data_IF_304151601202
#
_entry.id   IF_304151601202
#
_cell.length_a   1.000
_cell.length_b   1.000
_cell.length_c   1.000
_cell.angle_alpha   90.00
_cell.angle_beta   90.00
_cell.angle_gamma   90.00
#
_symmetry.space_group_name_H-M   'P 1'
#
loop_
_entity.id
_entity.type
_entity.pdbx_description
1 polymer ?
#
# COMPACT_ATOMS: atom_id res chain seq x y z
N UNK A 1 33.29 -6.59 -22.06
CA UNK A 1 33.53 -6.01 -20.48
C UNK A 1 32.38 -6.19 -19.70
N UNK A 2 31.88 -7.19 -19.22
CA UNK A 2 31.26 -6.86 -17.82
C UNK A 2 31.32 -6.32 -17.00
N UNK A 3 31.15 -4.90 -17.02
CA UNK A 3 31.04 -4.00 -16.10
C UNK A 3 30.47 -4.55 -14.60
N UNK A 4 30.96 -5.22 -13.73
CA UNK A 4 30.67 -5.91 -12.00
C UNK A 4 29.83 -4.87 -11.70
N UNK A 5 28.64 -4.38 -11.43
CA UNK A 5 27.61 -3.45 -10.99
C UNK A 5 27.96 -3.62 -9.38
N UNK A 6 29.11 -3.19 -8.39
CA UNK A 6 28.95 -3.61 -7.31
C UNK A 6 27.36 -3.16 -6.89
N UNK A 7 26.56 -3.14 -6.32
CA UNK A 7 25.62 -2.93 -5.86
C UNK A 7 25.55 -2.56 -4.51
N UNK A 8 25.21 -0.79 -4.79
CA UNK A 8 25.29 -0.62 -2.93
C UNK A 8 24.38 -1.35 -2.01
N UNK A 9 24.50 -1.57 -0.91
CA UNK A 9 24.17 -1.96 -0.23
C UNK A 9 22.60 -1.51 0.34
N UNK A 10 22.44 0.24 0.08
CA UNK A 10 21.08 0.49 -0.03
C UNK A 10 20.66 0.50 -0.91
N UNK A 11 20.62 0.27 -2.34
CA UNK A 11 20.20 0.48 -3.33
C UNK A 11 19.50 -1.04 -3.65
N UNK A 12 20.93 -1.92 -2.98
CA UNK A 12 20.20 -3.56 -2.89
C UNK A 12 18.68 -3.86 -2.02
N UNK A 13 18.83 -2.74 -1.14
CA UNK A 13 17.59 -2.77 -0.22
C UNK A 13 16.20 -2.36 -0.85
N UNK A 14 16.30 -0.90 -1.90
CA UNK A 14 15.83 0.03 -2.25
C UNK A 14 14.87 -0.98 -3.42
N UNK A 15 15.67 -1.83 -3.72
CA UNK A 15 15.08 -2.85 -5.32
C UNK A 15 14.52 -3.56 -4.61
N UNK A 16 14.72 -4.54 -3.58
CA UNK A 16 13.77 -5.24 -2.55
C UNK A 16 12.38 -5.08 -2.09
N UNK A 17 12.65 -3.70 -1.84
CA UNK A 17 11.82 -2.99 -0.75
C UNK A 17 10.38 -2.65 -1.75
N UNK A 18 11.18 -2.30 -3.21
CA UNK A 18 9.95 -1.69 -4.39
C UNK A 18 9.54 -3.26 -4.89
N UNK A 19 10.45 -4.20 -4.89
CA UNK A 19 10.00 -5.54 -5.70
C UNK A 19 8.66 -6.60 -4.91
N UNK A 20 9.42 -6.43 -3.29
CA UNK A 20 8.54 -7.33 -2.59
C UNK A 20 7.10 -6.03 -2.32
N UNK A 21 7.00 -5.21 -2.00
CA UNK A 21 5.76 -4.23 -1.96
C UNK A 21 5.15 -4.42 -3.41
N UNK A 22 5.55 -4.34 -4.84
CA UNK A 22 4.39 -4.46 -5.65
C UNK A 22 4.38 -6.32 -5.54
N UNK A 23 4.63 -7.11 -5.34
CA UNK A 23 4.27 -7.64 -5.79
C UNK A 23 3.67 -8.15 -4.56
N UNK A 24 3.26 -8.09 -3.41
CA UNK A 24 1.93 -7.86 -2.17
C UNK A 24 1.19 -6.75 -2.95
N UNK A 25 1.11 -6.04 -3.23
CA UNK A 25 -0.25 -4.75 -3.58
C UNK A 25 -0.62 -5.86 -5.47
N UNK A 26 0.42 -6.69 -5.80
CA UNK A 26 -0.51 -7.31 -7.00
C UNK A 26 -1.32 -8.44 -6.79
N UNK A 27 -0.65 -9.15 -5.50
CA UNK A 27 -1.25 -10.06 -5.00
C UNK A 27 -2.83 -9.94 -4.05
N UNK A 28 -2.94 -8.74 -3.76
CA UNK A 28 -4.38 -8.56 -3.05
C UNK A 28 -5.20 -8.18 -4.43
N UNK A 29 -4.42 -6.79 -5.39
CA UNK A 29 -5.28 -6.57 -6.16
C UNK A 29 -5.71 -7.70 -7.10
N UNK A 30 -5.50 -8.54 -7.33
CA UNK A 30 -5.50 -10.00 -7.75
C UNK A 30 -6.66 -10.44 -7.12
N UNK A 31 -6.53 -10.60 -5.72
CA UNK A 31 -7.82 -11.32 -4.92
C UNK A 31 -8.98 -10.13 -4.61
N UNK A 32 -8.68 -9.17 -4.86
CA UNK A 32 -10.06 -8.08 -5.19
C UNK A 32 -10.96 -8.43 -6.59
N UNK A 33 -10.11 -9.02 -7.84
CA UNK A 33 -10.40 -9.19 -9.07
C UNK A 33 -10.93 -10.50 -8.80
N UNK A 34 -10.89 -11.35 -8.11
CA UNK A 34 -10.91 -12.80 -7.70
C UNK A 34 -12.71 -13.00 -7.02
N UNK A 35 -12.36 -11.95 -5.96
CA UNK A 35 -13.86 -11.50 -5.46
C UNK A 35 -14.89 -10.73 -6.29
N UNK A 36 -14.19 -9.77 -7.40
CA UNK A 36 -15.37 -9.20 -8.30
C UNK A 36 -16.40 -10.35 -9.69
N UNK A 37 -15.14 -11.33 -9.78
CA UNK A 37 -15.90 -12.18 -10.54
C UNK A 37 -16.75 -12.74 -10.02
N UNK A 38 -17.01 -12.99 -8.44
CA UNK A 38 -18.30 -13.52 -7.62
C UNK A 38 -19.47 -12.55 -7.64
N UNK A 39 -18.86 -11.25 -7.37
CA UNK A 39 -20.26 -10.39 -7.09
C UNK A 39 -19.34 -8.97 -7.41
N UNK A 40 -19.92 -8.09 -8.48
CA UNK A 40 -19.67 -7.01 -8.60
C UNK A 40 -20.13 -6.43 -7.72
N UNK A 41 -19.26 -5.49 -6.77
CA UNK A 41 -19.43 -4.31 -5.70
C UNK A 41 -18.27 -3.07 -6.08
N UNK A 42 -19.01 -2.11 -5.96
CA UNK A 42 -18.13 -0.88 -6.15
C UNK A 42 -17.33 -0.48 -5.15
N UNK A 43 -17.09 -1.33 -3.60
CA UNK A 43 -15.57 -0.96 -2.59
C UNK A 43 -14.59 -2.57 -3.32
N UNK A 44 -15.02 -2.98 -3.93
CA UNK A 44 -14.20 -4.03 -4.31
C UNK A 44 -13.49 -3.86 -5.35
N UNK A 45 -14.24 -3.25 -6.80
CA UNK A 45 -13.88 -2.58 -7.57
C UNK A 45 -12.74 -1.21 -7.45
N UNK A 46 -13.09 -0.32 -6.46
CA UNK A 46 -12.00 0.25 -5.74
C UNK A 46 -10.81 0.00 -5.29
N UNK A 47 -11.04 -1.40 -4.33
CA UNK A 47 -10.08 -1.73 -3.93
C UNK A 47 -9.03 -2.37 -5.30
N UNK A 48 -9.64 -2.97 -5.86
CA UNK A 48 -8.94 -3.40 -7.33
C UNK A 48 -7.71 -2.48 -7.69
N UNK A 49 -8.65 -1.11 -8.04
CA UNK A 49 -7.67 -0.30 -9.14
C UNK A 49 -6.86 0.46 -7.92
N UNK A 50 -7.32 0.22 -6.61
CA UNK A 50 -6.30 0.99 -5.77
C UNK A 50 -4.77 -0.02 -5.51
N UNK A 51 -4.68 -0.78 -5.56
CA UNK A 51 -3.82 -1.64 -5.53
C UNK A 51 -3.49 -2.15 -6.88
N UNK A 52 -4.15 -1.97 -7.78
CA UNK A 52 -3.53 -2.45 -9.13
C UNK A 52 -2.50 -0.69 -9.02
N UNK A 53 -3.01 0.47 -9.06
CA UNK A 53 -2.64 1.35 -9.38
C UNK A 53 -0.94 1.53 -7.73
N UNK A 54 -1.18 1.14 -6.94
CA UNK A 54 0.23 1.18 -6.50
C UNK A 54 0.81 0.05 -6.79
N UNK A 55 0.49 -0.99 -7.65
CA UNK A 55 1.45 -2.35 -7.88
C UNK A 55 2.22 -1.52 -9.21
N UNK A 56 1.51 -0.56 -10.09
CA UNK A 56 2.38 -0.32 -11.36
C UNK A 56 3.14 0.97 -10.59
N UNK A 57 2.79 1.84 -9.50
CA UNK A 57 3.64 2.84 -8.70
C UNK A 57 4.94 2.24 -8.21
N UNK A 58 5.05 1.24 -7.44
CA UNK A 58 6.41 0.44 -7.58
C UNK A 58 6.99 -0.56 -8.33
N UNK A 59 6.39 -1.06 -9.61
CA UNK A 59 7.06 -1.52 -10.27
C UNK A 59 7.68 -0.15 -11.30
N UNK A 60 7.24 0.50 -11.62
CA UNK A 60 7.84 1.53 -12.37
C UNK A 60 8.93 2.54 -10.83
N UNK A 61 8.92 2.37 -10.28
CA UNK A 61 10.07 3.10 -9.62
C UNK A 61 11.16 2.05 -9.42
N UNK A 62 10.79 0.51 -9.69
CA UNK A 62 11.94 -0.45 -9.66
C UNK A 62 12.25 -0.43 -10.84
N UNK A 63 11.62 -0.10 -11.81
CA UNK A 63 12.18 0.27 -13.61
C UNK A 63 12.87 1.31 -13.60
N UNK A 64 12.95 2.17 -12.84
CA UNK A 64 13.78 3.61 -12.75
C UNK A 64 15.11 3.33 -12.17
N UNK A 65 15.04 1.86 -11.36
CA UNK A 65 16.20 1.72 -10.75
C UNK A 65 17.26 1.38 -12.41
N UNK A 66 16.72 0.49 -13.07
CA UNK A 66 17.55 0.04 -14.08
C UNK A 66 17.60 1.08 -15.12
N UNK A 67 16.92 2.35 -15.27
CA UNK A 67 16.66 2.66 -16.59
C UNK A 67 17.48 4.24 -16.01
N UNK A 68 17.91 5.04 -17.01
CA UNK A 68 18.34 6.26 -16.67
C UNK A 68 17.30 7.67 -17.04
N UNK A 69 16.20 7.24 -16.80
CA UNK A 69 14.75 8.16 -16.93
C UNK A 69 14.65 9.09 -15.65
N UNK A 70 15.27 9.85 -15.24
CA UNK A 70 15.79 10.51 -13.79
C UNK A 70 14.86 11.59 -13.12
N UNK A 71 13.42 11.32 -14.14
CA UNK A 71 12.30 12.56 -13.00
C UNK A 71 11.27 13.03 -13.88
N UNK A 72 11.11 12.25 -14.84
CA UNK A 72 9.40 12.35 -15.19
C UNK A 72 8.30 10.88 -14.45
N UNK A 73 9.17 10.05 -14.11
CA UNK A 73 9.07 8.86 -13.66
C UNK A 73 8.52 9.19 -12.07
N UNK A 74 9.11 9.42 -11.46
CA UNK A 74 9.34 9.99 -10.26
C UNK A 74 7.53 10.57 -9.65
N UNK A 75 7.46 11.97 -10.33
CA UNK A 75 6.25 12.51 -10.40
C UNK A 75 4.88 11.59 -10.62
N UNK A 76 5.32 10.58 -11.53
CA UNK A 76 4.36 9.90 -12.37
C UNK A 76 4.19 8.47 -11.00
N UNK A 77 5.30 8.05 -10.28
CA UNK A 77 5.11 7.63 -8.96
C UNK A 77 4.01 7.88 -7.99
N UNK A 78 4.64 9.44 -7.76
CA UNK A 78 3.55 10.00 -7.10
C UNK A 78 2.03 10.10 -7.05
N UNK A 79 1.74 9.97 -8.50
CA UNK A 79 0.39 9.86 -8.93
C UNK A 79 -0.51 8.89 -8.88
N UNK A 80 0.58 8.10 -8.93
CA UNK A 80 -0.29 6.02 -9.37
C UNK A 80 -0.11 6.28 -7.76
N UNK A 81 0.63 6.36 -6.87
CA UNK A 81 0.15 6.20 -5.23
C UNK A 81 -0.61 6.69 -4.15
N UNK A 82 -0.57 7.64 -4.80
CA UNK A 82 -1.89 9.12 -4.66
C UNK A 82 -3.23 8.52 -5.00
N UNK A 83 -3.55 8.28 -6.18
CA UNK A 83 -4.51 7.77 -6.34
C UNK A 83 -4.73 6.83 -6.19
N UNK A 84 -3.95 5.37 -5.85
CA UNK A 84 -4.59 3.80 -5.25
C UNK A 84 -4.78 4.40 -4.04
N UNK A 85 -3.98 5.10 -3.24
CA UNK A 85 -4.14 5.07 -2.13
C UNK A 85 -5.95 5.61 -1.56
N UNK A 86 -5.71 7.04 -2.23
CA UNK A 86 -7.40 7.37 -2.39
C UNK A 86 -8.20 6.04 -2.24
N UNK A 87 -8.15 5.78 -3.42
CA UNK A 87 -9.07 4.61 -4.09
C UNK A 87 -9.73 3.43 -3.16
N UNK A 88 -8.33 3.11 -2.06
CA UNK A 88 -8.62 2.31 -1.03
C UNK A 88 -9.02 3.00 0.00
N UNK A 89 -8.80 3.99 0.00
CA UNK A 89 -9.11 4.70 1.56
C UNK A 89 -10.90 4.86 1.11
N UNK A 90 -11.11 5.29 -0.07
CA UNK A 90 -12.77 5.78 -0.43
C UNK A 90 -13.77 4.18 -0.26
N UNK A 91 -12.70 3.33 -0.50
CA UNK A 91 -13.62 1.66 -0.44
C UNK A 91 -13.44 1.18 0.45
N UNK A 92 -12.54 1.67 2.04
CA UNK A 92 -13.14 1.35 3.23
C UNK A 92 -14.15 2.80 3.95
N UNK A 93 -14.06 4.04 3.50
CA UNK A 93 -15.20 4.27 4.36
C UNK A 93 -16.22 4.61 3.33
N UNK A 94 -16.71 3.75 2.14
CA UNK A 94 -17.97 3.53 2.19
C UNK A 94 -18.24 1.82 2.49
N UNK A 95 -17.13 1.57 3.39
CA UNK A 95 -17.79 0.26 4.12
C UNK A 95 -19.63 0.57 5.18
N UNK A 96 -20.36 -0.30 5.26
CA UNK A 96 -21.63 -0.02 5.91
C UNK A 96 -21.49 0.44 7.26
N UNK A 97 -20.12 -0.14 7.92
CA UNK A 97 -19.70 -0.61 9.48
C UNK A 97 -18.74 0.54 9.59
N UNK A 98 -18.16 1.61 8.54
CA UNK A 98 -17.54 2.59 9.07
C UNK A 98 -18.30 3.54 9.29
N UNK A 99 -17.49 4.27 10.58
CA UNK A 99 -18.32 5.17 11.32
C UNK A 99 -17.78 6.97 11.18
N UNK A 100 -16.64 6.24 10.54
CA UNK A 100 -15.36 7.51 10.39
C UNK A 100 -15.93 8.28 9.15
N UNK A 101 -17.23 8.40 8.91
CA UNK A 101 -17.18 8.92 6.51
C UNK A 101 -17.06 10.08 6.84
N UNK A 102 -16.94 11.07 8.03
CA UNK A 102 -16.47 12.57 8.31
C UNK A 102 -15.14 12.48 7.85
N UNK A 103 -14.34 11.30 8.15
CA UNK A 103 -12.98 11.82 7.63
C UNK A 103 -12.59 12.27 6.21
N UNK A 104 -13.52 11.96 4.99
CA UNK A 104 -13.63 12.54 3.64
C UNK A 104 -13.20 14.03 3.65
N UNK A 105 -14.12 14.92 4.32
CA UNK A 105 -13.77 15.84 4.41
C UNK A 105 -12.07 15.86 4.66
N UNK A 106 -11.27 15.80 5.88
CA UNK A 106 -10.08 15.42 6.08
C UNK A 106 -9.23 15.63 5.26
N UNK A 107 -9.80 14.41 4.24
CA UNK A 107 -8.92 14.11 3.33
C UNK A 107 -8.78 14.49 2.30
N UNK A 108 -9.74 15.69 2.14
CA UNK A 108 -10.09 16.24 0.77
C UNK A 108 -8.83 17.66 1.13
N UNK A 109 -9.63 18.10 2.53
CA UNK A 109 -8.60 19.07 3.01
C UNK A 109 -7.05 18.69 2.88
N UNK A 110 -6.54 17.76 3.20
CA UNK A 110 -5.25 17.15 2.75
C UNK A 110 -4.44 17.12 1.65
N UNK A 111 -5.50 16.92 0.60
CA UNK A 111 -5.00 16.70 -1.26
C UNK A 111 -4.65 18.78 -1.24
N UNK A 112 -5.36 19.06 -0.99
CA UNK A 112 -5.12 20.61 -0.95
C UNK A 112 -3.78 21.17 -0.28
N UNK A 113 -3.52 20.79 0.88
CA UNK A 113 -1.89 21.45 2.16
C UNK A 113 -0.89 20.04 2.06
N UNK A 114 -1.65 19.36 1.34
CA UNK A 114 -0.13 17.95 1.28
C UNK A 114 0.33 17.57 0.27
N UNK A 115 1.74 17.66 0.06
CA UNK A 115 1.99 17.09 -1.52
C UNK A 115 3.03 15.87 -1.10
N UNK A 116 3.52 15.25 -2.67
CA UNK A 116 4.26 14.49 -2.26
C UNK A 116 4.55 13.15 -1.43
N UNK A 117 5.20 12.71 -0.34
CA UNK A 117 5.64 11.37 0.11
C UNK A 117 4.97 12.10 1.67
N UNK A 118 4.38 13.42 1.89
CA UNK A 118 3.78 14.19 3.14
C UNK A 118 1.94 13.39 3.19
N UNK A 119 1.84 13.49 1.86
CA UNK A 119 0.29 13.27 1.56
C UNK A 119 -0.16 12.21 1.18
N UNK A 120 1.50 11.13 0.68
CA UNK A 120 0.82 9.82 0.74
C UNK A 120 0.89 8.94 1.69
N UNK A 121 1.97 9.59 2.90
CA UNK A 121 1.50 9.52 4.61
C UNK A 121 0.57 9.41 4.84
N UNK A 122 -0.29 10.65 4.92
CA UNK A 122 -1.33 11.14 5.84
C UNK A 122 -2.93 9.91 4.90
N UNK A 123 -2.58 9.85 3.97
CA UNK A 123 -3.38 8.74 2.84
C UNK A 123 -3.23 7.54 3.67
N UNK A 124 -2.21 7.03 3.63
CA UNK A 124 -2.02 5.77 4.68
C UNK A 124 -2.33 5.73 5.78
N UNK A 125 -2.19 6.80 6.48
CA UNK A 125 -2.54 6.87 8.19
C UNK A 125 -4.24 6.66 7.68
N UNK A 126 -4.86 7.42 7.05
CA UNK A 126 -5.96 7.73 7.07
C UNK A 126 -7.08 6.03 6.52
N UNK A 127 -6.07 5.10 5.86
CA UNK A 127 -6.56 4.12 5.50
C UNK A 127 -6.73 2.65 6.64
N UNK A 128 -5.47 3.39 7.42
CA UNK A 128 -4.82 2.38 8.91
C UNK A 128 -6.50 2.80 9.94
N UNK A 129 -6.48 3.91 9.97
CA UNK A 129 -7.84 4.73 11.13
C UNK A 129 -9.17 3.88 10.74
N UNK A 130 -9.63 3.82 9.40
CA UNK A 130 -10.48 3.40 8.71
C UNK A 130 -10.72 2.08 9.00
N UNK A 131 -9.47 1.33 8.69
CA UNK A 131 -9.42 -0.46 8.84
C UNK A 131 -9.57 -0.66 10.12
N UNK A 132 -8.79 -0.09 11.15
CA UNK A 132 -8.83 -0.14 12.61
C UNK A 132 -10.21 0.17 13.17
N UNK A 133 -10.99 0.91 13.03
CA UNK A 133 -12.49 1.33 13.40
C UNK A 133 -12.72 0.28 13.00
N UNK A 134 -13.09 -0.12 11.46
CA UNK A 134 -14.14 -1.11 10.82
C UNK A 134 -13.62 -2.44 12.34
N UNK A 135 -12.33 -2.73 11.97
CA UNK A 135 -12.14 -3.97 12.81
C UNK A 135 -12.75 -4.02 14.04
N UNK A 136 -11.99 -3.17 15.12
CA UNK A 136 -12.97 -2.45 15.98
C UNK A 136 -14.75 -2.99 16.42
N UNK A 137 -15.15 -2.48 14.99
CA UNK A 137 -16.80 -2.36 15.34
C UNK A 137 -17.26 -3.79 14.94
N UNK A 138 -16.52 -4.61 13.83
CA UNK A 138 -16.58 -5.77 13.41
C UNK A 138 -16.65 -7.14 13.96
N UNK A 139 -15.35 -6.50 15.18
CA UNK A 139 -14.53 -7.48 15.99
C UNK A 139 -13.60 -8.55 14.62
N UNK A 140 -13.66 -8.01 13.70
CA UNK A 140 -12.78 -8.49 12.53
C UNK A 140 -11.42 -8.79 13.10
N UNK A 141 -10.34 -9.39 13.75
CA UNK A 141 -9.51 -9.09 14.08
C UNK A 141 -8.28 -9.30 13.39
N UNK A 142 -8.73 -10.37 11.99
CA UNK A 142 -8.05 -10.61 10.97
C UNK A 142 -7.75 -9.07 10.25
N UNK A 143 -8.46 -8.26 10.10
CA UNK A 143 -7.84 -6.93 9.50
C UNK A 143 -6.98 -6.48 10.37
N UNK A 144 -6.42 -6.49 11.66
CA UNK A 144 -5.28 -6.13 11.77
C UNK A 144 -3.93 -5.81 11.28
N UNK A 145 -3.10 -6.94 10.73
CA UNK A 145 -2.08 -7.01 10.01
C UNK A 145 -2.66 -5.99 8.60
N UNK A 146 -3.50 -6.12 8.46
CA UNK A 146 -3.78 -4.68 7.15
C UNK A 146 -3.58 -2.96 7.72
N UNK A 147 -4.13 -3.33 9.21
CA UNK A 147 -3.74 -1.97 9.59
C UNK A 147 -2.11 -1.58 10.06
N UNK A 148 -1.79 -2.71 10.25
CA UNK A 148 -0.01 -2.59 10.78
C UNK A 148 0.57 -2.11 9.37
N UNK A 149 0.10 -2.91 8.15
CA UNK A 149 0.72 -2.61 7.13
C UNK A 149 0.79 -1.39 6.63
N UNK A 150 -0.34 -0.48 6.87
CA UNK A 150 -0.41 1.08 6.55
C UNK A 150 -0.28 1.81 7.33
N UNK A 151 -0.05 1.40 8.67
CA UNK A 151 0.69 2.22 9.67
C UNK A 151 2.39 2.25 9.56
N UNK A 152 2.84 0.97 8.76
CA UNK A 152 4.32 1.01 8.53
C UNK A 152 4.58 2.06 6.65
N UNK A 153 3.65 1.59 6.27
CA UNK A 153 3.43 2.43 4.94
C UNK A 153 3.58 4.01 4.90
N UNK A 154 2.62 4.66 6.59
CA UNK A 154 2.72 5.80 6.81
C UNK A 154 3.93 6.29 6.83
N UNK A 155 4.36 5.55 7.89
CA UNK A 155 5.98 5.91 8.45
C UNK A 155 6.60 6.01 8.00
N UNK A 156 6.96 4.87 6.71
CA UNK A 156 7.75 5.12 5.45
C UNK A 156 7.74 6.15 4.49
N UNK A 157 6.06 7.04 4.52
CA UNK A 157 6.42 7.39 3.29
C UNK A 157 7.08 9.40 4.48
N UNK A 158 6.42 8.85 5.45
CA UNK A 158 6.97 9.92 6.03
C UNK A 158 8.19 10.21 6.44
N UNK A 159 8.97 8.97 6.34
CA UNK A 159 10.47 9.30 6.50
C UNK A 159 11.18 9.62 5.39
N UNK A 160 10.72 9.39 4.06
CA UNK A 160 10.87 10.04 2.76
C UNK A 160 10.58 11.32 2.20
N UNK A 161 9.71 11.73 3.41
CA UNK A 161 9.39 13.20 2.80
C UNK A 161 10.32 14.06 4.40
N UNK A 162 10.57 13.74 5.22
CA UNK A 162 11.94 14.02 6.17
C UNK A 162 13.22 14.27 5.56
N UNK A 163 13.60 13.11 4.72
CA UNK A 163 14.14 12.76 3.97
C UNK A 163 15.02 14.13 3.09
N UNK A 164 13.75 14.58 2.24
CA UNK A 164 13.70 15.59 1.49
C UNK A 164 14.11 16.80 2.30
N UNK A 165 13.47 17.34 3.38
CA UNK A 165 13.59 18.31 4.30
C UNK A 165 14.72 18.48 5.08
N UNK A 166 15.28 17.60 5.69
CA UNK A 166 16.54 17.68 6.85
C UNK A 166 18.15 17.14 6.62
N UNK A 167 18.05 16.21 5.26
CA UNK A 167 19.36 16.42 4.93
C UNK A 167 19.80 14.98 5.87
N UNK A 168 19.05 14.14 7.10
CA UNK A 168 19.52 13.33 7.61
C UNK A 168 19.61 11.57 6.75
N UNK A 169 20.97 11.44 7.27
CA UNK A 169 21.37 10.45 5.65
C UNK A 169 20.74 9.56 6.63
N UNK A 170 20.27 8.09 5.85
CA UNK A 170 19.93 6.98 6.02
C UNK A 170 17.88 6.79 6.67
N UNK A 171 17.63 8.02 6.60
CA UNK A 171 15.88 8.45 6.53
C UNK A 171 14.84 7.22 5.42
N UNK A 172 15.73 7.37 4.00
CA UNK A 172 15.42 6.54 3.11
C UNK A 172 15.22 5.03 3.42
N UNK A 173 16.27 4.31 4.01
CA UNK A 173 16.58 3.19 3.96
C UNK A 173 16.08 2.42 5.48
N UNK A 174 15.28 3.31 6.18
CA UNK A 174 14.43 3.03 6.93
C UNK A 174 13.12 2.87 6.75
N UNK A 175 12.52 3.86 5.66
CA UNK A 175 11.88 3.67 4.79
C UNK A 175 11.05 2.36 4.00
N UNK A 176 12.74 2.51 3.24
CA UNK A 176 12.64 0.77 2.39
C UNK A 176 12.37 -0.34 3.57
N UNK A 177 13.08 -0.38 4.43
CA UNK A 177 12.81 -1.21 5.77
C UNK A 177 11.09 -1.42 6.12
N UNK A 178 10.51 -0.12 6.16
CA UNK A 178 9.06 -0.31 6.75
C UNK A 178 8.20 -0.87 5.52
N UNK A 179 8.69 -0.51 4.37
CA UNK A 179 7.98 -1.58 3.06
C UNK A 179 8.06 -2.88 3.22
N UNK A 180 9.44 -3.46 3.44
CA UNK A 180 9.53 -4.53 3.60
C UNK A 180 8.40 -5.15 4.71
N UNK A 181 8.66 -4.93 5.81
CA UNK A 181 7.60 -5.12 6.67
C UNK A 181 6.23 -5.21 6.77
N UNK A 182 5.37 -3.63 6.03
CA UNK A 182 4.52 -3.54 5.38
C UNK A 182 4.10 -5.06 4.47
N UNK A 183 4.88 -5.22 3.53
CA UNK A 183 4.83 -6.04 2.97
C UNK A 183 4.65 -7.51 3.52
N UNK A 184 5.32 -7.73 4.23
CA UNK A 184 5.26 -9.06 4.91
C UNK A 184 3.81 -8.96 5.94
N UNK A 185 3.24 -8.18 6.54
CA UNK A 185 2.18 -7.96 7.40
C UNK A 185 1.03 -8.44 6.06
N UNK A 186 1.39 -7.82 4.84
CA UNK A 186 0.41 -7.87 3.57
C UNK A 186 0.03 -9.29 3.34
N UNK A 187 1.25 -9.90 3.30
CA UNK A 187 0.89 -11.26 2.76
C UNK A 187 0.77 -12.14 4.19
N UNK A 188 1.12 -12.13 5.05
CA UNK A 188 0.68 -12.99 6.24
C UNK A 188 -1.20 -12.53 6.47
N UNK A 189 -1.31 -11.40 5.99
CA UNK A 189 -2.50 -11.49 6.00
C UNK A 189 -3.70 -11.93 5.00
N UNK A 190 -3.14 -11.95 3.69
CA UNK A 190 -3.48 -12.96 2.33
C UNK A 190 -3.36 -14.12 2.10
N UNK A 191 -2.45 -14.63 3.06
CA UNK A 191 -2.41 -15.83 3.89
C UNK A 191 -3.67 -16.42 4.52
N UNK A 192 -3.51 -16.01 5.52
CA UNK A 192 -4.54 -16.20 6.87
C UNK A 192 -5.98 -16.28 6.15
N UNK A 193 -5.92 -15.01 5.20
CA UNK A 193 -7.30 -15.11 4.37
C UNK A 193 -7.22 -16.66 3.14
N UNK A 194 -6.37 -16.79 2.72
CA UNK A 194 -6.53 -17.73 1.22
C UNK A 194 -7.22 -19.35 2.42
N UNK A 195 -5.70 -19.28 3.59
CA UNK A 195 -6.01 -20.20 4.48
C UNK A 195 -7.59 -20.84 5.02
N UNK A 196 -8.04 -19.96 5.68
CA UNK A 196 -9.90 -19.83 6.02
C UNK A 196 -10.94 -20.01 5.03
N UNK A 197 -10.53 -19.07 3.43
CA UNK A 197 -11.34 -19.47 2.46
C UNK A 197 -11.19 -21.30 1.92
N UNK A 198 -10.31 -21.65 1.68
CA UNK A 198 -9.90 -22.67 1.21
C UNK A 198 -9.94 -24.21 1.95
N UNK A 199 -10.28 -23.31 3.42
CA UNK A 199 -10.87 -24.48 4.58
C UNK A 199 -12.24 -24.57 4.57
N UNK A 200 -13.09 -23.63 4.28
CA UNK A 200 -14.30 -23.42 4.20
C UNK A 200 -14.74 -24.02 3.06
N UNK A 201 -14.13 -24.09 2.24
CA UNK A 201 -14.82 -25.09 0.60
C UNK A 201 -14.90 -26.04 0.90
N UNK A 202 -13.68 -26.72 1.80
CA UNK A 202 -13.45 -28.35 2.31
C UNK A 202 -15.06 -28.88 2.73
N UNK A 203 -15.42 -28.12 3.86
CA UNK A 203 -16.34 -28.62 4.65
C UNK A 203 -17.55 -28.22 3.91
N UNK A 204 -17.88 -27.88 3.01
CA UNK A 204 -18.93 -27.54 2.41
C UNK A 204 -19.19 -28.75 1.12
N UNK A 205 -18.25 -29.57 0.99
CA UNK A 205 -18.12 -30.22 -0.21
C UNK A 205 -18.06 -32.03 0.04
N UNK A 206 -18.53 -32.21 2.07
CA UNK A 206 -19.06 -33.46 2.15
C UNK A 206 -20.59 -33.44 2.54
#
# INVERSE_FOLDING_TARGET
MLRSVKLELAQLISIIANFVTASAFAALSWLFVDALVIRIEIKTLLKTFGFGFLTLAFALNLVQTFSNLGLTQMNLYLWLAGIGLWLIFAAFILDPHCKLQFLVILAIVLLIFLKGNALLSMQAFLIAATILQIAYFTKHKDLIPMVVAFVLVAIGEFFYSLQKQTALGNLQTGGDFLYIFASIALFWWLWQYLVIRFNLQRKTAF
#
